data_IF_217610263900
#
_entry.id   IF_217610263900
#
_cell.length_a   1.000
_cell.length_b   1.000
_cell.length_c   1.000
_cell.angle_alpha   90.00
_cell.angle_beta   90.00
_cell.angle_gamma   90.00
#
_symmetry.space_group_name_H-M   'P 1'
#
loop_
_entity.id
_entity.type
_entity.pdbx_description
1 polymer ?
2 non-polymer ?
3 water ?
#
# COMPACT_ATOMS: atom_id res chain seq x y z
N UNK A 10 3.88 -16.21 3.97
CA UNK A 10 4.23 -15.15 3.00
C UNK A 10 5.66 -15.35 2.52
N UNK A 11 5.85 -15.24 1.21
CA UNK A 11 7.16 -15.41 0.61
C UNK A 11 8.16 -14.37 1.13
N UNK A 12 9.43 -14.78 1.21
CA UNK A 12 10.51 -13.86 1.56
C UNK A 12 10.83 -12.83 0.47
N UNK A 13 10.35 -13.07 -0.76
CA UNK A 13 10.62 -12.20 -1.90
C UNK A 13 10.15 -10.76 -1.64
N UNK A 14 11.01 -9.80 -1.98
CA UNK A 14 10.63 -8.39 -1.88
C UNK A 14 9.53 -8.04 -2.87
N UNK A 15 8.62 -7.18 -2.45
CA UNK A 15 7.56 -6.70 -3.34
C UNK A 15 7.97 -5.51 -4.21
N UNK A 16 9.20 -5.03 -4.06
CA UNK A 16 9.62 -3.81 -4.74
C UNK A 16 9.39 -3.78 -6.25
N UNK A 17 9.84 -4.82 -6.95
CA UNK A 17 9.65 -4.84 -8.40
C UNK A 17 8.18 -4.92 -8.79
N UNK A 18 7.41 -5.69 -8.03
CA UNK A 18 5.96 -5.77 -8.23
C UNK A 18 5.30 -4.41 -8.01
N UNK A 19 5.77 -3.67 -7.02
CA UNK A 19 5.26 -2.33 -6.75
C UNK A 19 5.56 -1.40 -7.92
N UNK A 20 6.77 -1.49 -8.47
CA UNK A 20 7.12 -0.70 -9.65
C UNK A 20 6.19 -1.00 -10.82
N UNK A 21 5.82 -2.27 -10.97
CA UNK A 21 4.89 -2.68 -12.03
C UNK A 21 3.51 -2.05 -11.84
N UNK A 22 3.07 -1.94 -10.58
CA UNK A 22 1.82 -1.23 -10.28
C UNK A 22 1.94 0.26 -10.65
N UNK A 23 3.05 0.88 -10.27
CA UNK A 23 3.27 2.29 -10.61
C UNK A 23 3.14 2.52 -12.11
N UNK A 24 3.69 1.59 -12.89
CA UNK A 24 3.70 1.72 -14.35
C UNK A 24 2.38 1.36 -15.02
N UNK A 25 1.66 0.38 -14.48
CA UNK A 25 0.56 -0.26 -15.21
C UNK A 25 -0.76 -0.37 -14.45
N UNK A 26 -0.73 -0.09 -13.15
CA UNK A 26 -1.91 -0.26 -12.31
C UNK A 26 -2.61 1.03 -11.93
N UNK A 27 -3.56 0.90 -11.02
CA UNK A 27 -4.29 2.04 -10.48
C UNK A 27 -4.12 2.00 -8.96
N UNK A 28 -3.84 3.16 -8.38
CA UNK A 28 -3.49 3.26 -6.96
C UNK A 28 -3.68 4.68 -6.43
N UNK A 29 -3.76 4.79 -5.10
CA UNK A 29 -3.72 6.08 -4.41
C UNK A 29 -2.66 6.05 -3.31
N UNK A 30 -2.09 7.22 -3.01
CA UNK A 30 -1.08 7.35 -1.96
C UNK A 30 -1.59 8.21 -0.82
N UNK A 31 -1.14 7.90 0.39
CA UNK A 31 -1.42 8.75 1.55
C UNK A 31 -2.62 8.29 2.36
N UNK A 32 -2.67 8.70 3.62
CA UNK A 32 -3.71 8.25 4.56
C UNK A 32 -5.12 8.52 4.07
N UNK A 33 -5.38 9.77 3.70
CA UNK A 33 -6.75 10.19 3.38
C UNK A 33 -7.35 9.38 2.24
N UNK A 34 -6.62 9.28 1.13
CA UNK A 34 -7.12 8.55 -0.01
C UNK A 34 -7.11 7.04 0.19
N UNK A 35 -6.13 6.52 0.94
CA UNK A 35 -6.08 5.09 1.22
C UNK A 35 -7.29 4.68 2.04
N UNK A 36 -7.57 5.44 3.09
CA UNK A 36 -8.73 5.16 3.94
C UNK A 36 -10.03 5.26 3.14
N UNK A 37 -10.14 6.29 2.31
CA UNK A 37 -11.31 6.46 1.45
C UNK A 37 -11.52 5.23 0.57
N UNK A 38 -10.46 4.78 -0.11
CA UNK A 38 -10.55 3.61 -0.97
C UNK A 38 -10.90 2.33 -0.21
N UNK A 39 -10.35 2.15 1.00
CA UNK A 39 -10.69 0.99 1.82
C UNK A 39 -12.18 1.02 2.16
N UNK A 40 -12.65 2.17 2.63
CA UNK A 40 -14.02 2.33 3.13
C UNK A 40 -15.09 2.23 2.03
N UNK A 41 -14.69 2.53 0.79
CA UNK A 41 -15.56 2.43 -0.39
C UNK A 41 -15.51 1.05 -1.05
N UNK A 42 -14.68 0.16 -0.51
CA UNK A 42 -14.54 -1.20 -1.02
C UNK A 42 -13.78 -1.30 -2.33
N UNK A 43 -12.95 -0.29 -2.60
CA UNK A 43 -12.20 -0.21 -3.86
C UNK A 43 -10.76 -0.72 -3.72
N UNK A 44 -10.28 -0.83 -2.48
CA UNK A 44 -8.90 -1.29 -2.25
C UNK A 44 -8.75 -2.81 -2.39
N UNK A 45 -7.88 -3.24 -3.30
CA UNK A 45 -7.59 -4.66 -3.46
C UNK A 45 -6.43 -5.09 -2.58
N UNK A 46 -5.52 -4.17 -2.30
CA UNK A 46 -4.39 -4.43 -1.40
C UNK A 46 -3.91 -3.09 -0.84
N UNK A 47 -3.60 -3.06 0.45
CA UNK A 47 -3.10 -1.86 1.09
C UNK A 47 -1.67 -2.17 1.50
N UNK A 48 -0.78 -1.19 1.38
CA UNK A 48 0.60 -1.35 1.83
C UNK A 48 0.90 -0.34 2.92
N UNK A 49 1.61 -0.78 3.96
CA UNK A 49 2.02 0.10 5.07
C UNK A 49 3.52 -0.01 5.30
N UNK A 50 4.21 1.13 5.29
CA UNK A 50 5.64 1.18 5.66
C UNK A 50 5.88 0.83 7.13
N UNK A 51 7.09 0.34 7.44
CA UNK A 51 7.37 -0.11 8.81
C UNK A 51 7.46 1.01 9.82
N UNK A 52 7.61 2.25 9.34
CA UNK A 52 7.69 3.39 10.24
C UNK A 52 6.51 4.36 10.08
N UNK A 53 5.41 3.87 9.52
CA UNK A 53 4.15 4.59 9.66
C UNK A 53 3.87 4.84 11.14
N UNK A 54 3.14 5.92 11.46
CA UNK A 54 2.71 6.07 12.85
C UNK A 54 1.88 4.88 13.31
N UNK A 55 2.06 4.47 14.57
CA UNK A 55 1.35 3.31 15.10
C UNK A 55 -0.16 3.51 15.08
N UNK A 56 -0.61 4.71 15.44
CA UNK A 56 -2.06 4.96 15.46
C UNK A 56 -2.65 4.89 14.05
N UNK A 57 -1.88 5.34 13.05
CA UNK A 57 -2.32 5.25 11.66
C UNK A 57 -2.30 3.82 11.13
N UNK A 58 -1.25 3.06 11.44
CA UNK A 58 -1.21 1.64 11.08
C UNK A 58 -2.44 0.96 11.66
N UNK A 59 -2.73 1.23 12.93
CA UNK A 59 -3.84 0.55 13.60
C UNK A 59 -5.18 0.90 12.95
N UNK A 60 -5.36 2.19 12.64
CA UNK A 60 -6.59 2.65 12.01
C UNK A 60 -6.78 2.00 10.63
N UNK A 61 -5.71 2.02 9.83
CA UNK A 61 -5.77 1.43 8.49
C UNK A 61 -6.02 -0.08 8.56
N UNK A 62 -5.33 -0.77 9.47
CA UNK A 62 -5.54 -2.20 9.66
C UNK A 62 -6.97 -2.51 10.07
N UNK A 63 -7.52 -1.67 10.94
CA UNK A 63 -8.89 -1.85 11.41
C UNK A 63 -9.90 -1.76 10.27
N UNK A 64 -9.84 -0.66 9.53
CA UNK A 64 -10.78 -0.47 8.42
C UNK A 64 -10.58 -1.49 7.32
N UNK A 65 -9.32 -1.88 7.07
CA UNK A 65 -9.07 -2.93 6.08
C UNK A 65 -9.69 -4.26 6.51
N UNK A 66 -9.64 -4.56 7.81
CA UNK A 66 -10.27 -5.76 8.36
C UNK A 66 -11.78 -5.75 8.10
N UNK A 67 -12.43 -4.62 8.37
CA UNK A 67 -13.88 -4.50 8.13
C UNK A 67 -14.21 -4.66 6.65
N UNK A 68 -13.33 -4.15 5.79
CA UNK A 68 -13.51 -4.22 4.34
C UNK A 68 -13.08 -5.56 3.71
N UNK A 69 -12.52 -6.46 4.52
CA UNK A 69 -11.97 -7.75 4.05
C UNK A 69 -10.90 -7.53 2.97
N UNK A 70 -10.07 -6.51 3.21
CA UNK A 70 -9.03 -6.10 2.28
C UNK A 70 -7.68 -6.44 2.89
N UNK A 71 -6.84 -7.12 2.12
CA UNK A 71 -5.51 -7.48 2.60
C UNK A 71 -4.61 -6.28 2.81
N UNK A 72 -3.78 -6.38 3.84
CA UNK A 72 -2.77 -5.37 4.12
C UNK A 72 -1.41 -6.05 4.08
N UNK A 73 -0.52 -5.52 3.25
CA UNK A 73 0.85 -6.00 3.21
C UNK A 73 1.70 -5.05 4.02
N UNK A 74 2.35 -5.58 5.06
CA UNK A 74 3.22 -4.75 5.89
C UNK A 74 4.61 -4.76 5.28
N UNK A 75 4.93 -3.65 4.62
CA UNK A 75 6.18 -3.51 3.89
C UNK A 75 7.37 -3.71 4.83
N UNK A 76 8.38 -4.41 4.33
CA UNK A 76 9.56 -4.74 5.11
C UNK A 76 10.46 -3.54 5.35
N UNK A 77 10.31 -2.50 4.53
CA UNK A 77 11.14 -1.31 4.65
C UNK A 77 10.41 -0.12 5.21
N UNK A 78 11.12 1.00 5.25
CA UNK A 78 10.60 2.23 5.80
C UNK A 78 9.96 3.11 4.72
N UNK A 79 9.46 4.27 5.14
CA UNK A 79 8.74 5.17 4.24
C UNK A 79 9.65 5.90 3.23
N UNK A 80 10.95 5.94 3.51
CA UNK A 80 11.92 6.44 2.51
C UNK A 80 12.01 5.43 1.37
N UNK A 81 12.17 4.16 1.73
CA UNK A 81 12.23 3.06 0.77
C UNK A 81 10.93 2.92 -0.01
N UNK A 82 9.80 3.06 0.68
CA UNK A 82 8.52 2.93 0.01
C UNK A 82 8.28 4.11 -0.94
N UNK A 83 8.62 5.32 -0.51
CA UNK A 83 8.51 6.51 -1.37
C UNK A 83 9.36 6.34 -2.63
N UNK A 84 10.57 5.81 -2.45
CA UNK A 84 11.48 5.57 -3.57
C UNK A 84 10.92 4.50 -4.52
N UNK A 85 10.39 3.41 -3.96
CA UNK A 85 9.77 2.34 -4.75
C UNK A 85 8.57 2.84 -5.56
N UNK A 86 7.88 3.84 -5.03
CA UNK A 86 6.76 4.49 -5.71
C UNK A 86 7.19 5.59 -6.69
N UNK A 87 8.50 5.84 -6.79
CA UNK A 87 9.01 6.84 -7.73
C UNK A 87 8.77 8.28 -7.31
N UNK A 88 8.61 8.50 -6.01
CA UNK A 88 8.36 9.81 -5.44
C UNK A 88 9.62 10.38 -4.81
N UNK A 89 9.61 11.69 -4.54
CA UNK A 89 10.72 12.36 -3.85
C UNK A 89 10.31 12.78 -2.45
N UNK A 90 9.38 12.03 -1.87
CA UNK A 90 8.95 12.26 -0.49
C UNK A 90 8.60 10.91 0.12
N UNK A 91 8.55 10.87 1.44
CA UNK A 91 8.26 9.63 2.15
C UNK A 91 6.81 9.22 1.96
N UNK A 92 6.59 7.91 1.83
CA UNK A 92 5.27 7.35 1.66
C UNK A 92 5.06 6.29 2.74
N UNK A 93 4.03 6.50 3.56
CA UNK A 93 3.66 5.57 4.61
C UNK A 93 2.64 4.53 4.14
N UNK A 94 1.70 4.93 3.29
CA UNK A 94 0.65 4.00 2.93
C UNK A 94 0.15 4.25 1.53
N UNK A 95 -0.32 3.18 0.90
CA UNK A 95 -1.00 3.30 -0.37
C UNK A 95 -2.05 2.20 -0.52
N UNK A 96 -3.03 2.44 -1.38
CA UNK A 96 -4.01 1.43 -1.71
C UNK A 96 -3.90 1.14 -3.19
N UNK A 97 -3.79 -0.15 -3.51
CA UNK A 97 -3.81 -0.62 -4.90
C UNK A 97 -5.25 -0.96 -5.29
N UNK A 98 -5.75 -0.27 -6.31
CA UNK A 98 -7.11 -0.47 -6.82
C UNK A 98 -7.13 -1.48 -7.98
N UNK A 99 -6.11 -1.43 -8.82
CA UNK A 99 -5.94 -2.38 -9.93
C UNK A 99 -4.45 -2.67 -9.98
N UNK A 100 -4.06 -3.96 -9.88
CA UNK A 100 -2.63 -4.31 -9.90
C UNK A 100 -2.00 -4.18 -11.28
N UNK A 101 -2.82 -3.97 -12.31
CA UNK A 101 -2.31 -3.91 -13.67
C UNK A 101 -1.64 -5.23 -14.04
N UNK A 102 -0.40 -5.13 -14.52
CA UNK A 102 0.37 -6.29 -14.95
C UNK A 102 1.21 -6.94 -13.85
N UNK A 103 1.15 -6.39 -12.64
CA UNK A 103 1.91 -6.92 -11.52
C UNK A 103 1.17 -8.13 -10.98
N UNK A 104 1.90 -9.17 -10.59
CA UNK A 104 1.26 -10.31 -9.96
C UNK A 104 1.17 -10.07 -8.45
N UNK A 105 1.09 -8.80 -8.06
CA UNK A 105 1.22 -8.40 -6.65
C UNK A 105 0.12 -8.97 -5.75
N UNK A 106 -1.11 -9.04 -6.26
CA UNK A 106 -2.22 -9.67 -5.53
C UNK A 106 -2.06 -11.19 -5.57
X LIG B 1 8.43 -6.09 1.14
X LIG B 1 7.73 -6.10 2.15
X LIG B 1 8.46 -7.04 0.36
#
# INVERSE_FOLDING_TARGET
>A
GMVAAKKTKKSLESINSRLQLVMKSGKYVLGYKQTLKMIRQGKAKLVILANNCPALRKSEIEYYAMLAKTGVHHYSGNNIELGTACGKYYRVCTLAIIDPGDSDIIRSMPEQTGEKGAPHHHHHH
>B hetero
1 FMT C O1 O2
#
